data_IF_332310575746
#
_entry.id   IF_332310575746
#
_cell.length_a   1.000
_cell.length_b   1.000
_cell.length_c   1.000
_cell.angle_alpha   90.00
_cell.angle_beta   90.00
_cell.angle_gamma   90.00
#
_symmetry.space_group_name_H-M   'P 1'
#
loop_
_entity.id
_entity.type
_entity.pdbx_description
1 polymer ?
#
# COMPACT_ATOMS: atom_id res chain seq x y z
N UNK A 1 11.60 -16.43 10.05
CA UNK A 1 10.54 -16.88 10.23
C UNK A 1 9.40 -16.23 10.14
N UNK A 2 8.17 -16.63 9.60
CA UNK A 2 6.57 -15.70 9.75
C UNK A 2 6.34 -16.30 10.99
N UNK A 3 5.81 -15.00 11.32
CA UNK A 3 5.25 -15.11 12.57
C UNK A 3 3.88 -14.07 12.64
N UNK A 4 3.18 -13.57 11.53
CA UNK A 4 1.59 -13.53 11.35
C UNK A 4 0.84 -14.27 11.49
N UNK A 5 0.96 -15.78 11.46
CA UNK A 5 0.59 -17.08 11.07
C UNK A 5 1.02 -18.22 11.68
N UNK A 6 0.36 -18.94 11.81
CA UNK A 6 1.18 -20.49 12.01
C UNK A 6 0.82 -20.84 10.61
N UNK A 7 2.54 -21.33 10.31
CA UNK A 7 2.95 -22.01 8.69
C UNK A 7 3.46 -23.25 8.89
N UNK A 8 3.77 -23.92 9.79
CA UNK A 8 3.84 -25.57 9.97
C UNK A 8 3.32 -26.76 8.96
N UNK A 9 2.54 -26.38 8.47
CA UNK A 9 2.07 -27.15 6.88
C UNK A 9 1.95 -26.64 5.95
N UNK A 10 2.74 -25.49 6.21
CA UNK A 10 3.46 -24.74 4.62
C UNK A 10 4.71 -25.12 4.12
N UNK A 11 4.99 -25.09 2.95
CA UNK A 11 6.12 -25.96 2.37
C UNK A 11 7.31 -24.58 2.23
N UNK A 12 6.98 -22.89 2.81
CA UNK A 12 7.79 -22.15 2.97
C UNK A 12 7.35 -21.52 4.43
N UNK A 13 8.68 -21.56 5.29
CA UNK A 13 8.61 -20.97 6.63
C UNK A 13 9.08 -19.65 6.40
N UNK A 14 9.81 -18.84 6.00
CA UNK A 14 10.53 -17.88 5.95
C UNK A 14 9.45 -16.56 5.24
N UNK A 15 9.47 -15.56 5.64
CA UNK A 15 8.91 -14.64 4.84
C UNK A 15 9.82 -12.99 5.47
N UNK A 16 10.11 -12.38 4.64
CA UNK A 16 10.56 -10.75 5.33
C UNK A 16 9.40 -9.53 5.94
N UNK A 17 9.05 -9.66 7.23
CA UNK A 17 7.96 -8.87 7.74
C UNK A 17 8.27 -7.92 8.48
N UNK A 18 7.52 -6.23 8.07
CA UNK A 18 7.84 -5.24 8.30
C UNK A 18 7.73 -5.59 10.37
N UNK A 19 8.39 -5.19 10.89
CA UNK A 19 7.95 -6.25 12.51
C UNK A 19 8.03 -4.61 13.50
N UNK A 20 7.79 -4.60 14.67
CA UNK A 20 7.08 -3.12 15.48
C UNK A 20 6.99 -2.06 14.93
N UNK A 21 6.25 -2.18 13.77
CA UNK A 21 5.64 -0.91 12.62
C UNK A 21 4.29 -0.92 13.55
N UNK A 22 4.35 0.67 14.59
CA UNK A 22 2.69 1.32 14.51
C UNK A 22 2.72 2.57 14.51
N UNK A 23 1.51 1.98 13.20
CA UNK A 23 0.87 3.28 12.15
C UNK A 23 0.57 4.31 13.13
N UNK A 24 0.52 4.68 14.09
CA UNK A 24 0.06 5.76 15.08
C UNK A 24 1.05 7.06 15.23
N UNK A 25 2.41 6.16 14.90
CA UNK A 25 3.89 6.96 15.09
C UNK A 25 3.97 7.78 13.22
N UNK A 26 3.06 7.46 12.26
CA UNK A 26 3.31 8.14 11.52
C UNK A 26 1.72 8.49 10.70
N UNK A 27 0.74 8.73 11.69
CA UNK A 27 -0.99 9.08 11.20
C UNK A 27 -1.52 8.65 12.20
N UNK A 28 -2.83 9.96 12.20
CA UNK A 28 -3.51 9.70 12.82
C UNK A 28 -4.65 8.36 13.32
N UNK A 29 -4.97 8.00 14.15
CA UNK A 29 -5.74 6.74 15.00
C UNK A 29 -6.93 6.58 13.55
N UNK A 30 -7.76 6.98 13.26
CA UNK A 30 -8.71 7.30 12.69
C UNK A 30 -8.64 6.61 11.31
N UNK A 31 -7.11 7.70 10.47
CA UNK A 31 -6.69 6.85 9.27
C UNK A 31 -6.12 5.87 8.81
N UNK A 32 -4.93 4.99 10.65
CA UNK A 32 -4.62 4.08 10.75
C UNK A 32 -6.00 2.86 10.61
N UNK A 33 -6.96 2.91 11.07
CA UNK A 33 -8.08 1.72 11.15
C UNK A 33 -8.95 1.97 9.87
N UNK A 34 -8.90 3.38 8.91
CA UNK A 34 -9.40 2.44 7.44
C UNK A 34 -8.29 2.47 6.69
N UNK A 35 -6.96 2.35 6.77
CA UNK A 35 -5.82 1.51 5.82
C UNK A 35 -5.59 -0.10 6.24
N UNK A 36 -5.36 -0.60 5.20
CA UNK A 36 -4.32 -1.83 5.71
C UNK A 36 -3.27 -1.67 5.50
N UNK A 37 -2.38 -2.51 6.02
CA UNK A 37 -0.63 -1.95 6.45
C UNK A 37 0.05 -1.55 5.00
N UNK A 38 -0.35 -2.76 3.88
CA UNK A 38 0.22 -2.08 2.60
C UNK A 38 0.53 -0.51 2.28
N UNK A 39 -0.88 0.06 2.67
CA UNK A 39 -1.70 1.76 2.69
C UNK A 39 -0.35 1.95 3.81
N UNK A 40 -0.56 1.58 5.02
CA UNK A 40 0.37 2.10 6.14
C UNK A 40 1.44 2.67 5.90
N UNK A 41 1.92 1.57 5.48
CA UNK A 41 3.45 1.66 5.10
C UNK A 41 3.69 2.65 4.13
N UNK A 42 2.71 2.57 2.99
CA UNK A 42 3.22 3.47 1.77
C UNK A 42 3.45 5.14 2.72
N UNK A 43 2.13 5.02 3.35
CA UNK A 43 1.92 6.74 3.77
C UNK A 43 2.83 7.04 4.94
N UNK A 44 3.97 6.05 5.96
CA UNK A 44 4.97 5.97 6.50
C UNK A 44 5.92 6.71 5.74
N UNK A 45 6.63 5.38 4.83
CA UNK A 45 7.63 5.56 3.51
C UNK A 45 7.17 7.38 3.09
N UNK A 46 6.16 7.64 3.06
CA UNK A 46 5.62 8.90 2.15
C UNK A 46 6.63 10.09 3.18
N UNK A 47 6.01 10.12 4.31
CA UNK A 47 6.23 10.98 4.89
C UNK A 47 7.69 11.18 5.56
N UNK A 48 8.83 10.06 5.76
CA UNK A 48 9.60 10.15 5.78
C UNK A 48 10.47 10.48 4.70
N UNK A 49 10.15 10.48 3.40
CA UNK A 49 10.91 10.49 1.88
C UNK A 49 10.04 11.96 1.88
N UNK A 50 9.42 13.28 2.13
CA UNK A 50 8.90 13.87 2.01
C UNK A 50 9.89 14.87 3.63
N UNK A 51 10.29 14.45 4.35
CA UNK A 51 11.46 14.96 5.23
C UNK A 51 12.56 15.08 5.17
N UNK A 52 12.94 13.62 4.03
CA UNK A 52 14.51 13.68 4.00
C UNK A 52 14.67 14.62 2.18
N UNK A 53 14.02 14.99 1.77
CA UNK A 53 14.04 15.90 0.86
C UNK A 53 13.98 17.31 1.08
N UNK A 54 13.45 17.82 2.05
CA UNK A 54 13.63 18.98 2.68
C UNK A 54 12.54 19.63 2.16
N UNK A 55 11.57 19.26 1.60
CA UNK A 55 10.47 20.08 0.86
C UNK A 55 9.11 20.42 1.61
N UNK A 56 8.90 21.71 1.61
CA UNK A 56 7.78 21.99 2.10
C UNK A 56 6.68 22.51 1.33
N UNK A 57 5.74 21.68 1.36
CA UNK A 57 4.17 21.22 0.65
C UNK A 57 3.56 22.38 0.46
N UNK A 58 3.68 23.41 1.57
CA UNK A 58 2.90 24.80 1.83
C UNK A 58 3.76 25.96 0.59
N UNK A 59 4.81 25.32 -0.14
CA UNK A 59 5.60 25.93 -0.84
C UNK A 59 5.41 26.03 -1.97
N UNK A 60 4.88 24.83 -2.35
CA UNK A 60 4.91 23.94 -3.51
C UNK A 60 3.21 24.29 -4.21
N UNK A 61 2.82 23.93 -5.70
CA UNK A 61 1.76 23.89 -6.05
C UNK A 61 1.47 22.12 -6.29
N UNK A 62 0.27 22.00 -4.90
CA UNK A 62 -0.49 20.40 -5.05
C UNK A 62 -0.75 20.04 -6.12
N UNK A 63 -1.03 20.95 -6.82
CA UNK A 63 -1.80 20.20 -8.27
C UNK A 63 -0.40 19.90 -9.07
N UNK A 64 0.80 20.19 -8.97
CA UNK A 64 1.28 19.56 -9.49
C UNK A 64 2.56 18.71 -8.52
N UNK A 65 2.17 18.14 -7.35
CA UNK A 65 2.76 17.13 -6.56
C UNK A 65 2.04 15.92 -7.25
N UNK A 66 2.39 14.94 -7.60
CA UNK A 66 1.81 13.57 -8.06
C UNK A 66 2.09 13.01 -7.01
N UNK A 67 1.36 11.36 -6.97
CA UNK A 67 1.97 9.78 -6.34
C UNK A 67 2.11 9.23 -7.46
N UNK A 68 2.83 8.21 -8.03
CA UNK A 68 2.95 6.69 -8.33
C UNK A 68 3.36 6.08 -7.13
N UNK A 69 2.73 5.64 -6.39
CA UNK A 69 3.06 4.61 -5.24
C UNK A 69 1.90 3.29 -5.51
N UNK A 70 2.22 2.05 -5.65
CA UNK A 70 1.28 1.04 -6.69
C UNK A 70 2.03 -0.64 -5.33
N UNK A 71 0.70 -1.44 -5.29
CA UNK A 71 0.92 -2.35 -4.66
C UNK A 71 0.59 -3.29 -5.86
N UNK A 72 1.17 -4.89 -6.18
CA UNK A 72 0.96 -5.77 -6.87
C UNK A 72 -0.26 -6.90 -6.53
N UNK A 73 -1.20 -6.68 -5.52
CA UNK A 73 -2.22 -7.40 -5.14
C UNK A 73 -3.35 -6.78 -3.91
N UNK A 74 -2.81 -5.42 -3.75
CA UNK A 74 -3.67 -4.69 -2.57
C UNK A 74 -3.24 -5.61 -0.99
N UNK A 75 -4.37 -5.37 -0.53
CA UNK A 75 -4.84 -6.54 0.76
C UNK A 75 -5.26 -7.80 0.90
N UNK A 76 -4.17 -8.86 0.25
CA UNK A 76 -5.00 -10.50 0.58
C UNK A 76 -5.79 -10.37 2.11
N UNK A 77 -4.71 -9.79 3.23
CA UNK A 77 -5.42 -10.04 4.91
C UNK A 77 -6.40 -9.46 4.69
N UNK A 78 -6.90 -8.26 3.82
CA UNK A 78 -8.35 -7.78 4.09
C UNK A 78 -9.41 -9.08 3.63
N UNK A 79 -9.22 -9.64 2.12
CA UNK A 79 -9.55 -10.49 1.58
C UNK A 79 -9.99 -12.11 2.45
N UNK A 80 -9.19 -12.31 2.84
CA UNK A 80 -9.20 -13.20 4.20
C UNK A 80 -10.54 -13.24 5.12
N UNK A 81 -9.98 -12.22 5.23
CA UNK A 81 -10.86 -11.66 7.20
C UNK A 81 -12.25 -11.50 6.03
N UNK A 82 -12.61 -10.57 5.16
CA UNK A 82 -14.23 -10.37 4.94
C UNK A 82 -14.75 -11.38 4.30
N UNK A 83 -13.99 -12.63 3.30
CA UNK A 83 -14.47 -13.64 3.22
C UNK A 83 -14.81 -14.60 4.18
N UNK A 84 -14.20 -14.85 5.38
CA UNK A 84 -14.85 -15.76 6.16
C UNK A 84 -15.20 -15.02 7.11
N UNK A 85 -16.11 -13.86 7.12
CA UNK A 85 -16.98 -13.38 7.90
C UNK A 85 -18.20 -13.64 6.90
N UNK A 86 -17.81 -13.47 5.63
CA UNK A 86 -19.03 -13.45 4.52
C UNK A 86 -19.98 -14.87 4.72
N UNK A 87 -18.80 -15.90 4.90
CA UNK A 87 -19.07 -17.19 4.98
C UNK A 87 -20.10 -17.72 6.27
N UNK A 88 -19.49 -16.93 7.81
CA UNK A 88 -19.71 -17.48 8.76
C UNK A 88 -21.10 -16.51 8.79
N UNK A 89 -21.39 -15.59 8.75
CA UNK A 89 -22.21 -14.32 9.50
C UNK A 89 -22.92 -13.87 8.21
N UNK A 90 -23.24 -14.42 6.80
CA UNK A 90 -23.45 -13.70 5.62
C UNK A 90 -23.06 -12.48 5.31
N UNK A 91 -23.66 -11.70 3.73
CA UNK A 91 -23.26 -10.41 3.32
C UNK A 91 -23.60 -8.62 4.08
N UNK A 92 -24.54 -8.97 5.08
CA UNK A 92 -24.85 -8.23 6.08
C UNK A 92 -23.55 -8.11 6.55
N UNK A 93 -22.78 -8.49 6.76
CA UNK A 93 -21.42 -8.49 8.13
C UNK A 93 -20.35 -7.92 7.17
N UNK A 94 -19.76 -8.00 6.49
CA UNK A 94 -18.79 -7.50 5.40
C UNK A 94 -18.53 -6.29 5.56
N UNK A 95 -17.42 -5.58 5.78
CA UNK A 95 -16.98 -4.27 6.08
C UNK A 95 -17.21 -3.57 4.76
N UNK A 96 -17.95 -2.08 5.56
CA UNK A 96 -18.94 -0.85 4.11
C UNK A 96 -17.17 -0.52 3.27
N UNK A 97 -16.43 -0.90 4.47
CA UNK A 97 -14.76 -0.15 3.76
C UNK A 97 -14.08 -0.74 3.23
N UNK A 98 -14.37 -2.51 2.68
CA UNK A 98 -13.79 -3.73 2.46
C UNK A 98 -13.16 -2.83 1.21
N UNK A 99 -13.67 -2.50 0.31
CA UNK A 99 -13.34 -2.49 -1.27
C UNK A 99 -12.28 -1.09 -1.38
N UNK A 100 -12.31 0.25 -0.72
CA UNK A 100 -11.56 0.99 -0.81
C UNK A 100 -10.02 0.35 0.67
N UNK A 101 -10.68 -0.42 1.46
CA UNK A 101 -9.04 -0.87 2.35
C UNK A 101 -8.28 -2.32 1.46
N UNK A 102 -9.13 -2.67 0.58
CA UNK A 102 -8.67 -3.74 -0.29
C UNK A 102 -7.77 -3.21 -1.97
N UNK A 103 -8.47 -2.33 -2.23
CA UNK A 103 -7.72 -2.43 -3.88
C UNK A 103 -6.23 -1.61 -3.92
N UNK A 104 -5.57 -1.91 -4.84
CA UNK A 104 -3.70 -1.88 -4.79
C UNK A 104 -3.98 0.10 -5.27
N UNK A 105 -4.95 0.58 -5.52
CA UNK A 105 -4.15 1.89 -5.70
C UNK A 105 -4.57 2.82 -4.67
N UNK A 106 -4.83 2.07 -3.28
CA UNK A 106 -5.22 2.76 -2.49
C UNK A 106 -4.29 3.06 -1.70
N UNK A 107 -2.86 2.52 -1.71
CA UNK A 107 -1.66 3.20 -1.44
C UNK A 107 -1.26 4.57 -2.02
N UNK A 108 -1.86 4.86 -3.63
CA UNK A 108 -1.41 6.39 -3.91
C UNK A 108 -1.93 7.03 -3.12
N UNK A 109 -3.40 6.98 -3.24
CA UNK A 109 -4.55 7.57 -2.74
C UNK A 109 -5.00 7.61 -1.56
N UNK A 110 -3.94 7.02 -0.84
CA UNK A 110 -3.98 7.45 0.98
C UNK A 110 -2.76 8.45 1.25
N UNK A 111 -1.60 8.40 0.51
CA UNK A 111 -0.77 9.00 0.34
C UNK A 111 -0.85 10.74 0.01
N UNK A 112 -1.86 10.82 -0.97
CA UNK A 112 -2.17 11.66 -1.63
C UNK A 112 -3.08 12.38 -0.39
N UNK A 113 -3.79 11.62 0.06
CA UNK A 113 -4.96 12.94 1.34
C UNK A 113 -3.93 12.92 2.34
N UNK A 114 -3.24 12.23 2.72
CA UNK A 114 -2.31 12.20 4.28
C UNK A 114 -1.45 13.67 3.69
N UNK A 115 -1.07 13.67 2.23
CA UNK A 115 -0.02 15.22 1.99
C UNK A 115 -0.47 16.06 1.57
N UNK A 116 -1.94 16.08 1.37
CA UNK A 116 -2.79 17.29 0.71
C UNK A 116 -2.01 16.78 -1.48
N UNK A 117 -1.55 16.52 -1.90
CA UNK A 117 -1.48 16.22 -2.89
C UNK A 117 -2.58 16.33 -3.37
N UNK A 118 -2.77 17.11 -4.90
CA UNK A 118 -3.84 17.25 -6.09
C UNK A 118 -3.53 16.96 -7.23
N UNK A 119 -2.16 16.45 -7.33
CA UNK A 119 -1.62 16.27 -9.12
C UNK A 119 -1.78 14.24 -9.01
N UNK A 120 -1.28 14.14 -10.35
CA UNK A 120 -1.67 13.03 -10.82
C UNK A 120 -1.33 11.87 -9.85
N UNK A 121 -2.42 10.80 -10.00
CA UNK A 121 -1.95 9.68 -8.71
C UNK A 121 -2.71 8.57 -9.89
N UNK A 122 -2.03 7.40 -9.65
CA UNK A 122 -1.55 6.27 -10.27
C UNK A 122 -1.00 5.43 -9.81
N UNK A 123 -1.28 4.17 -10.47
CA UNK A 123 -1.54 3.05 -10.03
C UNK A 123 -1.37 1.78 -11.15
N UNK A 124 -0.05 1.65 -11.19
CA UNK A 124 0.56 0.87 -11.81
C UNK A 124 1.23 -0.66 -11.44
N UNK A 125 0.70 -2.03 -12.51
CA UNK A 125 0.65 -3.03 -11.59
C UNK A 125 1.50 -3.80 -12.62
N UNK A 126 2.44 -4.36 -11.97
CA UNK A 126 3.39 -5.47 -13.11
C UNK A 126 3.94 -6.11 -12.06
N UNK A 127 3.24 -6.98 -10.97
CA UNK A 127 3.68 -7.99 -10.23
C UNK A 127 4.78 -7.84 -9.09
N UNK A 128 5.69 -8.48 -9.40
CA UNK A 128 7.17 -7.97 -8.50
C UNK A 128 8.11 -7.10 -9.21
N UNK A 129 7.83 -6.37 -10.00
CA UNK A 129 8.08 -4.97 -11.09
C UNK A 129 7.42 -3.94 -10.84
N UNK A 130 6.47 -3.73 -10.42
CA UNK A 130 5.35 -2.85 -9.71
C UNK A 130 5.76 -1.94 -9.00
N UNK A 131 7.01 -1.75 -7.91
CA UNK A 131 7.66 -0.36 -7.19
C UNK A 131 8.61 0.06 -8.65
N UNK A 132 9.61 -0.80 -9.14
CA UNK A 132 10.30 -0.11 -10.34
C UNK A 132 9.34 0.86 -11.68
N UNK A 133 8.30 -0.20 -11.81
CA UNK A 133 7.29 0.64 -13.30
C UNK A 133 6.69 1.76 -12.47
N UNK A 134 6.22 2.12 -11.29
CA UNK A 134 6.11 2.95 -10.43
C UNK A 134 6.92 4.49 -10.56
N UNK A 135 8.17 3.84 -10.14
CA UNK A 135 9.05 5.24 -10.60
C UNK A 135 9.34 5.36 -11.60
N UNK A 136 9.26 4.60 -12.68
CA UNK A 136 9.36 4.72 -14.15
C UNK A 136 8.42 5.83 -14.72
N UNK A 137 7.22 5.18 -14.08
CA UNK A 137 6.21 6.68 -14.96
C UNK A 137 6.20 7.93 -14.15
N UNK A 138 6.63 7.95 -12.49
CA UNK A 138 6.96 9.11 -11.91
C UNK A 138 7.87 10.01 -12.81
N UNK A 139 8.86 9.29 -13.63
CA UNK A 139 9.98 10.17 -14.22
C UNK A 139 9.59 10.71 -15.54
N UNK A 140 8.28 10.01 -16.44
CA UNK A 140 8.22 9.96 -17.48
C UNK A 140 7.07 11.42 -17.17
N UNK A 141 6.50 11.09 -15.73
CA UNK A 141 5.31 12.38 -15.91
C UNK A 141 5.97 13.74 -15.18
N UNK A 142 7.49 13.54 -14.94
CA UNK A 142 8.14 14.96 -14.91
C UNK A 142 8.58 15.01 -16.26
N UNK A 143 9.09 14.36 -16.76
CA UNK A 143 9.70 14.66 -18.24
C UNK A 143 8.79 15.17 -19.16
N UNK A 144 7.19 14.77 -19.12
CA UNK A 144 6.65 15.17 -20.25
C UNK A 144 5.85 16.76 -19.28
N UNK A 145 6.01 17.55 -18.05
CA UNK A 145 5.81 18.08 -17.70
C UNK A 145 4.32 18.40 -17.26
N UNK A 146 4.14 16.92 -16.71
CA UNK A 146 2.68 16.66 -16.38
C UNK A 146 2.51 16.96 -14.41
N UNK A 147 3.91 16.74 -13.87
CA UNK A 147 4.21 17.19 -12.58
C UNK A 147 5.36 17.16 -12.51
N UNK A 148 5.87 18.49 -11.33
CA UNK A 148 7.14 18.68 -10.75
C UNK A 148 7.01 17.93 -9.71
N UNK A 149 7.08 17.57 -9.29
CA UNK A 149 7.14 16.49 -8.21
C UNK A 149 6.01 14.88 -8.00
N UNK A 150 6.84 14.41 -7.53
CA UNK A 150 6.28 12.93 -7.94
C UNK A 150 7.00 12.18 -6.76
N UNK A 151 6.00 11.32 -5.90
CA UNK A 151 6.09 10.86 -4.57
C UNK A 151 5.84 9.40 -5.57
N UNK A 152 7.17 8.39 -5.76
CA UNK A 152 6.94 7.24 -6.14
C UNK A 152 7.58 5.66 -5.58
N UNK A 153 7.19 4.89 -5.85
CA UNK A 153 7.10 3.89 -5.14
C UNK A 153 6.59 2.47 -5.19
N UNK A 154 6.79 1.45 -4.23
CA UNK A 154 6.14 -0.10 -4.32
C UNK A 154 5.53 -0.10 -2.81
N UNK A 155 4.97 -0.97 -2.33
CA UNK A 155 4.30 -1.47 -1.25
C UNK A 155 3.29 -2.28 -1.12
N UNK A 156 3.85 -3.39 -0.38
CA UNK A 156 3.39 -5.05 -0.25
C UNK A 156 2.78 -5.23 1.27
N UNK A 157 2.29 -6.47 1.57
CA UNK A 157 1.80 -6.98 2.80
C UNK A 157 1.21 -7.96 2.37
N UNK A 158 1.87 -8.88 1.28
CA UNK A 158 1.29 -10.19 0.91
C UNK A 158 1.97 -11.44 1.85
N UNK A 159 2.26 -10.90 3.25
CA UNK A 159 2.97 -12.11 3.94
C UNK A 159 1.08 -12.92 5.10
N UNK A 160 0.73 -13.71 4.16
CA UNK A 160 -0.36 -13.88 4.37
C UNK A 160 -0.86 -15.17 4.12
N UNK A 161 -1.68 -16.19 5.11
CA UNK A 161 -2.14 -17.80 4.47
C UNK A 161 -2.31 -18.07 2.98
N UNK A 162 -2.98 -17.77 2.62
CA UNK A 162 -3.02 -17.82 1.05
C UNK A 162 -2.19 -17.05 0.36
N UNK A 163 -1.56 -15.94 0.78
CA UNK A 163 -0.14 -15.37 0.09
C UNK A 163 0.93 -16.42 -0.14
N UNK A 164 1.21 -16.95 1.13
CA UNK A 164 2.53 -17.42 1.16
C UNK A 164 1.86 -19.11 0.39
N UNK A 165 0.49 -19.27 0.46
CA UNK A 165 0.10 -20.79 -0.03
C UNK A 165 -0.15 -20.71 -1.35
N UNK A 166 -0.24 -19.55 -2.06
CA UNK A 166 -0.34 -19.42 -3.35
C UNK A 166 1.35 -19.01 -4.04
N UNK A 167 2.18 -18.08 -3.28
CA UNK A 167 3.41 -18.60 -3.81
C UNK A 167 3.81 -19.76 -3.90
N UNK A 168 4.43 -20.19 -2.53
CA UNK A 168 4.27 -21.81 -2.46
C UNK A 168 4.20 -22.89 -3.50
N UNK A 169 2.97 -22.57 -4.28
CA UNK A 169 2.26 -23.26 -5.34
C UNK A 169 2.95 -23.30 -6.53
N UNK A 170 3.59 -22.06 -6.82
CA UNK A 170 4.59 -22.00 -8.19
C UNK A 170 5.40 -22.92 -8.41
N UNK A 171 6.24 -23.33 -7.04
CA UNK A 171 7.27 -23.89 -7.21
C UNK A 171 7.27 -25.68 -7.32
#
# INVERSE_FOLDING_TARGET
EITHFDATDYKCHLAAEVKDFDAKEYMDFRSAKRMEAFCQFAVAAAGEALEDSGLSMEAEDAYRVGTSISSGVGSLQAIEREHSKLLEKGPGRVNPLFVPMMISNMAAGNVSIQLGLKGKSINVVTACATGTNSIGEAYRSIQHGEADIMFAGGTESAVTPIGIGGFAALT
#
